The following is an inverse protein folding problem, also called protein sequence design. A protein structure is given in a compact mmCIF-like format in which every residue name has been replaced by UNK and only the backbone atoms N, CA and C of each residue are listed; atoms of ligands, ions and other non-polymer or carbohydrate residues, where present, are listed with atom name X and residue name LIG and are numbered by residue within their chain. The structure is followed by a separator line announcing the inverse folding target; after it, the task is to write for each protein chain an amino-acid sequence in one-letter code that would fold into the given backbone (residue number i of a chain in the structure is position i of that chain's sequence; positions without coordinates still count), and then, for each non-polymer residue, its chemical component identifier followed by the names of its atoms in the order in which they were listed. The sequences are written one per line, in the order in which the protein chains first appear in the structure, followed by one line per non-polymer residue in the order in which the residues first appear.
data_IF_004400067918
#
_entry.id   IF_004400067918
#
_cell.length_a   1.000
_cell.length_b   1.000
_cell.length_c   1.000
_cell.angle_alpha   90.00
_cell.angle_beta   90.00
_cell.angle_gamma   90.00
#
_symmetry.space_group_name_H-M   'P 1'
#
loop_
_entity.id
_entity.type
_entity.pdbx_description
1 polymer ?
#
# COMPACT_ATOMS: atom_id res chain seq x y z
N UNK A 1 6.48 -15.45 19.60
CA UNK A 1 5.73 -13.93 18.68
C UNK A 1 6.40 -13.59 17.54
N UNK A 2 6.43 -13.05 16.56
CA UNK A 2 7.45 -12.22 15.57
C UNK A 2 7.02 -10.64 16.42
N UNK A 3 8.29 -9.94 16.44
CA UNK A 3 8.71 -9.02 17.18
C UNK A 3 8.23 -7.48 16.65
N UNK A 4 7.00 -8.24 14.78
CA UNK A 4 6.72 -6.65 14.04
C UNK A 4 4.90 -6.79 14.70
N UNK A 5 4.52 -5.60 14.83
CA UNK A 5 3.01 -5.44 14.37
C UNK A 5 2.87 -4.62 13.42
N UNK A 6 2.16 -4.86 12.35
CA UNK A 6 1.42 -4.37 10.99
C UNK A 6 0.30 -3.50 11.35
N UNK A 7 0.04 -2.18 10.68
CA UNK A 7 -0.83 -1.41 10.46
C UNK A 7 -1.65 -1.16 9.23
N UNK A 8 -2.70 -1.06 8.93
CA UNK A 8 -2.78 -0.68 7.59
C UNK A 8 -4.16 0.95 7.81
N UNK A 9 -4.57 1.42 6.36
CA UNK A 9 -5.77 2.31 6.76
C UNK A 9 -6.90 2.13 6.34
N UNK A 10 -7.96 2.28 6.54
CA UNK A 10 -9.14 2.80 5.98
C UNK A 10 -9.74 4.01 6.44
N UNK A 11 -9.41 5.07 5.91
CA UNK A 11 -9.97 5.97 6.00
C UNK A 11 -11.58 6.35 5.04
N UNK A 12 -12.47 6.72 5.45
CA UNK A 12 -13.78 6.94 4.57
C UNK A 12 -13.66 8.41 4.86
N UNK A 13 -14.39 8.68 3.70
CA UNK A 13 -14.68 10.34 2.98
C UNK A 13 -15.68 10.17 2.22
N UNK A 14 -16.75 10.13 2.08
CA UNK A 14 -17.99 9.79 1.08
C UNK A 14 -18.13 10.44 -0.01
N UNK A 15 -17.92 11.89 0.29
CA UNK A 15 -17.78 13.42 -0.57
C UNK A 15 -16.34 13.31 -1.29
N UNK A 16 -15.50 12.49 -1.15
CA UNK A 16 -14.16 12.21 -1.97
C UNK A 16 -13.82 11.16 -2.92
N UNK A 17 -13.15 11.72 -3.94
CA UNK A 17 -12.37 10.38 -4.69
C UNK A 17 -11.83 9.96 -3.95
N UNK A 18 -12.07 8.46 -3.06
CA UNK A 18 -11.28 7.74 -1.84
C UNK A 18 -11.10 6.05 -3.15
N UNK A 19 -12.05 5.97 -3.84
CA UNK A 19 -11.38 4.55 -4.47
C UNK A 19 -10.31 4.75 -5.84
N UNK A 20 -9.29 3.37 -5.72
CA UNK A 20 -8.32 3.65 -7.26
C UNK A 20 -9.04 2.14 -7.30
N UNK A 21 -8.98 1.78 -8.69
CA UNK A 21 -9.04 0.61 -8.91
C UNK A 21 -9.76 -0.66 -8.63
N UNK A 22 -11.16 0.11 -8.05
CA UNK A 22 -12.18 -0.84 -7.92
C UNK A 22 -13.77 -0.39 -8.30
N UNK A 23 -14.01 -1.29 -8.94
CA UNK A 23 -15.84 -0.73 -9.31
C UNK A 23 -16.76 -1.65 -7.92
N UNK A 24 -17.32 -0.26 -7.69
CA UNK A 24 -18.03 0.02 -6.53
C UNK A 24 -19.21 0.81 -6.82
N UNK A 25 -20.37 -0.05 -6.49
CA UNK A 25 -21.73 0.25 -6.52
C UNK A 25 -22.57 1.58 -6.13
N UNK A 26 -21.99 1.94 -4.69
CA UNK A 26 -22.17 2.70 -3.54
C UNK A 26 -21.02 3.22 -2.36
N UNK A 27 -21.18 3.93 -2.07
CA UNK A 27 -19.59 4.16 -0.77
C UNK A 27 -19.90 2.88 0.19
N UNK A 28 -21.27 2.56 0.62
CA UNK A 28 -21.46 1.28 1.40
C UNK A 28 -20.82 0.21 1.00
N UNK A 29 -20.81 -0.12 -0.40
CA UNK A 29 -20.27 -1.31 -0.87
C UNK A 29 -18.86 -1.34 -1.38
N UNK A 30 -17.98 0.41 -1.39
CA UNK A 30 -16.90 0.22 -1.26
C UNK A 30 -16.15 0.13 0.20
N UNK A 31 -16.81 0.84 1.12
CA UNK A 31 -16.69 -0.05 3.04
C UNK A 31 -16.39 -1.21 3.18
N UNK A 32 -17.37 -1.76 2.43
CA UNK A 32 -17.23 -3.13 2.50
C UNK A 32 -16.01 -4.01 1.83
N UNK A 33 -16.06 -3.83 0.93
CA UNK A 33 -15.06 -4.29 0.08
C UNK A 33 -13.74 -3.89 0.93
N UNK A 34 -13.45 -3.05 1.25
CA UNK A 34 -12.06 -2.69 2.05
C UNK A 34 -11.87 -3.10 3.31
N UNK A 35 -12.99 -3.16 3.68
CA UNK A 35 -13.17 -3.79 5.26
C UNK A 35 -12.87 -5.12 5.15
N UNK A 36 -13.61 -5.80 4.31
CA UNK A 36 -13.25 -7.26 3.93
C UNK A 36 -11.93 -7.74 3.62
N UNK A 37 -11.04 -6.67 3.04
CA UNK A 37 -9.77 -6.83 2.80
C UNK A 37 -8.94 -6.74 3.60
N UNK A 38 -9.40 -5.91 4.86
CA UNK A 38 -8.37 -5.91 6.01
C UNK A 38 -8.81 -7.28 6.89
N UNK A 39 -10.00 -6.99 7.08
CA UNK A 39 -10.37 -8.75 7.67
C UNK A 39 -9.10 -10.06 6.99
N UNK A 40 -9.16 -10.04 5.77
CA UNK A 40 -8.59 -11.07 4.88
C UNK A 40 -7.08 -11.16 5.23
N UNK A 41 -6.79 -9.98 5.21
CA UNK A 41 -5.13 -9.62 5.34
C UNK A 41 -4.59 -9.59 7.16
N UNK A 42 -5.52 -9.12 7.79
CA UNK A 42 -5.64 -9.60 9.32
C UNK A 42 -5.75 -10.81 10.12
N UNK A 43 -6.61 -12.18 8.99
CA UNK A 43 -6.68 -13.42 8.97
C UNK A 43 -5.14 -14.06 8.72
N UNK A 44 -4.92 -13.54 7.69
CA UNK A 44 -3.54 -14.22 6.18
C UNK A 44 -2.38 -14.14 7.29
N UNK A 45 -1.99 -12.46 7.99
CA UNK A 45 -1.18 -12.32 9.01
C UNK A 45 -0.73 -13.41 10.19
N UNK A 46 -2.13 -13.15 11.02
CA UNK A 46 -2.27 -14.05 12.08
C UNK A 46 -1.79 -15.27 12.02
N UNK A 47 -2.35 -16.05 11.11
CA UNK A 47 -1.92 -17.57 10.62
C UNK A 47 -0.17 -17.53 10.52
N UNK A 48 0.41 -16.33 10.73
CA UNK A 48 1.85 -16.00 10.33
C UNK A 48 2.53 -15.33 12.04
N UNK A 49 1.71 -15.54 12.81
CA UNK A 49 1.90 -14.31 14.14
C UNK A 49 2.22 -13.36 14.00
N UNK A 50 1.56 -13.12 12.72
CA UNK A 50 2.13 -11.42 13.16
C UNK A 50 0.15 -10.61 13.56
N UNK A 51 0.80 -9.70 14.60
CA UNK A 51 -0.58 -8.70 14.81
C UNK A 51 -0.41 -7.29 13.59
N UNK A 52 -1.68 -7.20 13.49
CA UNK A 52 -2.33 -6.44 12.64
C UNK A 52 -3.37 -5.24 13.26
N UNK A 53 -3.30 -4.43 13.01
CA UNK A 53 -4.68 -3.19 13.57
C UNK A 53 -4.93 -2.34 12.15
N UNK A 54 -6.10 -2.55 11.98
CA UNK A 54 -6.40 -1.21 11.56
C UNK A 54 -6.73 -0.06 11.91
N UNK A 55 -6.31 0.96 10.91
CA UNK A 55 -6.64 2.22 12.01
C UNK A 55 -7.86 3.37 10.99
N UNK A 56 -8.87 4.08 10.97
CA UNK A 56 -9.93 4.04 10.63
C UNK A 56 -10.50 5.67 11.50
N UNK A 57 -11.37 6.24 10.64
CA UNK A 57 -11.80 7.50 11.42
C UNK A 57 -13.65 7.38 11.82
N UNK A 58 -13.86 6.14 11.70
CA UNK A 58 -15.09 5.51 11.98
C UNK A 58 -15.25 3.83 11.93
N UNK A 59 -14.64 3.79 13.51
CA UNK A 59 -14.66 2.35 13.78
C UNK A 59 -16.16 1.41 13.38
N UNK A 60 -17.38 2.11 14.04
CA UNK A 60 -18.31 1.54 13.61
C UNK A 60 -19.01 1.00 12.36
N UNK A 61 -18.90 2.10 11.56
CA UNK A 61 -18.73 1.91 9.88
C UNK A 61 -18.18 0.81 9.15
N UNK A 62 -16.87 0.84 9.50
CA UNK A 62 -15.83 -0.05 9.35
C UNK A 62 -16.57 -1.55 9.73
N UNK A 63 -16.71 -1.60 11.00
CA UNK A 63 -17.26 -2.95 11.32
C UNK A 63 -18.42 -3.49 11.14
N UNK A 64 -19.88 -2.40 10.64
CA UNK A 64 -20.76 -3.07 9.73
C UNK A 64 -20.50 -3.75 8.83
N UNK A 65 -19.34 -3.00 7.90
CA UNK A 65 -19.09 -3.54 6.84
C UNK A 65 -18.25 -4.98 6.76
N UNK A 66 -17.75 -4.91 7.65
CA UNK A 66 -17.37 -6.46 8.24
C UNK A 66 -18.46 -7.63 8.27
N UNK A 67 -19.23 -7.08 9.07
CA UNK A 67 -20.61 -8.07 9.52
C UNK A 67 -20.09 -8.93 10.50
N UNK A 68 -20.48 -10.28 10.17
CA UNK A 68 -19.94 -10.90 11.28
C UNK A 68 -18.71 -11.73 12.06
N UNK A 69 -17.86 -11.15 11.03
CA UNK A 69 -16.25 -11.44 11.14
C UNK A 69 -15.90 -10.21 11.67
N UNK A 70 -16.35 -9.50 11.99
CA UNK A 70 -15.84 -8.06 13.01
C UNK A 70 -15.37 -8.46 14.40
N UNK A 71 -15.78 -9.25 15.43
CA UNK A 71 -14.85 -10.08 16.09
C UNK A 71 -13.28 -10.56 15.48
N UNK A 72 -13.29 -10.90 14.72
CA UNK A 72 -12.05 -11.16 14.44
C UNK A 72 -10.65 -10.05 13.90
N UNK A 73 -11.37 -8.95 14.03
CA UNK A 73 -10.25 -7.56 13.51
C UNK A 73 -10.14 -6.66 14.60
N UNK A 74 -9.09 -6.49 14.74
CA UNK A 74 -8.60 -5.38 15.54
C UNK A 74 -8.52 -3.91 15.14
N UNK A 75 -9.15 -2.87 15.48
CA UNK A 75 -9.72 -1.44 14.40
C UNK A 75 -9.25 -0.80 15.50
N UNK A 76 -8.36 0.32 15.14
CA UNK A 76 -8.65 1.48 16.52
C UNK A 76 -8.39 3.45 15.63
N UNK A 77 -9.71 3.89 15.97
CA UNK A 77 -10.03 4.89 15.95
C UNK A 77 -9.05 5.97 16.03
N UNK A 78 -7.86 6.94 14.86
CA UNK A 78 -7.46 7.94 14.93
C UNK A 78 -7.65 9.22 14.54
N UNK A 79 -7.10 10.41 15.31
CA UNK A 79 -7.46 11.25 14.83
C UNK A 79 -6.81 11.99 13.61
N UNK A 80 -7.56 12.07 12.25
CA UNK A 80 -6.61 12.61 11.31
C UNK A 80 -6.59 14.28 11.03
N UNK A 81 -5.59 14.87 10.84
CA UNK A 81 -5.08 16.25 11.20
C UNK A 81 -4.57 16.92 9.65
N UNK A 82 -4.15 16.20 8.91
CA UNK A 82 -3.64 16.63 7.90
C UNK A 82 -4.51 17.33 7.16
N UNK A 83 -4.46 18.08 6.97
CA UNK A 83 -5.64 19.30 5.53
C UNK A 83 -5.35 18.29 4.45
N UNK A 84 -6.39 17.79 3.34
CA UNK A 84 -6.11 17.18 2.50
C UNK A 84 -7.22 18.50 1.29
N UNK A 85 -6.30 19.41 0.38
CA UNK A 85 -7.55 19.80 -0.55
C UNK A 85 -8.54 18.68 -1.14
N UNK A 86 -10.16 19.25 -0.85
CA UNK A 86 -10.86 18.89 -1.77
C UNK A 86 -10.82 18.59 -2.64
N UNK A 87 -11.24 17.01 -3.62
CA UNK A 87 -11.05 16.61 -4.97
C UNK A 87 -9.69 16.74 -5.64
N UNK A 88 -8.90 16.11 -4.50
CA UNK A 88 -7.18 15.93 -4.79
C UNK A 88 -7.55 14.23 -4.95
N UNK A 89 -7.06 13.45 -6.27
CA UNK A 89 -6.68 12.62 -6.49
C UNK A 89 -6.39 11.20 -5.52
N UNK A 90 -6.69 10.06 -5.11
CA UNK A 90 -6.24 9.60 -4.10
C UNK A 90 -6.49 9.81 -2.59
N UNK A 91 -7.54 10.71 -2.39
CA UNK A 91 -7.87 11.63 -1.39
C UNK A 91 -7.27 10.88 0.30
N UNK A 92 -7.79 9.98 0.38
CA UNK A 92 -7.91 8.97 1.49
C UNK A 92 -6.41 8.95 1.45
N UNK A 93 -5.57 8.31 0.81
CA UNK A 93 -3.92 7.39 0.65
C UNK A 93 -3.47 9.20 1.66
N UNK A 94 -3.65 10.32 1.01
CA UNK A 94 -2.55 11.08 2.03
C UNK A 94 -2.75 11.12 3.89
N UNK A 95 -3.83 10.88 4.30
CA UNK A 95 -3.92 10.23 5.53
C UNK A 95 -3.00 9.03 6.23
N UNK A 96 -2.14 8.41 5.23
CA UNK A 96 -1.06 7.97 5.44
C UNK A 96 -0.22 8.70 6.50
N UNK A 97 0.25 9.93 5.96
CA UNK A 97 1.28 10.96 7.30
C UNK A 97 0.56 11.08 8.81
N UNK A 98 -1.05 10.71 8.57
CA UNK A 98 -1.09 10.89 10.44
C UNK A 98 -1.10 9.55 11.07
N UNK A 99 -0.98 8.32 10.28
CA UNK A 99 -0.84 6.96 10.27
C UNK A 99 0.85 7.49 10.78
N UNK A 100 1.72 7.47 10.01
CA UNK A 100 2.96 7.50 10.49
C UNK A 100 3.33 8.12 11.72
N UNK A 101 2.49 9.34 11.96
CA UNK A 101 2.49 9.85 13.52
C UNK A 101 2.24 9.25 14.22
N UNK A 102 0.68 8.37 14.12
CA UNK A 102 0.32 7.31 15.16
C UNK A 102 1.82 6.81 15.29
N UNK A 103 2.24 5.82 14.33
CA UNK A 103 3.50 5.02 14.43
C UNK A 103 4.35 5.20 15.51
N UNK A 104 5.15 6.26 14.96
CA UNK A 104 5.87 7.51 15.83
C UNK A 104 5.47 7.21 16.95
N UNK A 105 4.71 7.24 17.68
CA UNK A 105 4.48 6.97 19.03
C UNK A 105 4.12 6.27 19.75
N UNK A 106 4.15 4.72 18.98
CA UNK A 106 3.89 3.57 19.70
C UNK A 106 4.89 2.80 20.38
N UNK A 107 5.21 2.66 21.71
CA UNK A 107 5.81 1.69 22.49
C UNK A 107 6.36 0.19 22.31
N UNK A 108 6.65 0.33 20.67
CA UNK A 108 7.00 -1.18 20.10
C UNK A 108 8.43 -0.87 19.57
N UNK A 109 9.38 -1.84 19.49
CA UNK A 109 10.60 -1.77 18.43
C UNK A 109 10.54 -1.87 17.42
N UNK A 110 9.61 -2.37 16.62
CA UNK A 110 9.11 -2.24 15.43
C UNK A 110 7.99 -2.78 14.53
N UNK A 111 7.46 -1.47 13.57
CA UNK A 111 6.06 -1.70 13.36
C UNK A 111 6.14 -1.34 11.91
N UNK A 112 5.19 -1.52 11.01
CA UNK A 112 5.06 -1.21 9.86
C UNK A 112 3.70 -0.76 9.34
N UNK A 113 3.26 -0.05 8.57
CA UNK A 113 2.47 0.22 7.53
C UNK A 113 2.12 -0.69 6.36
N UNK A 114 0.66 -1.05 5.94
CA UNK A 114 0.52 -2.14 5.05
C UNK A 114 -0.53 -1.62 3.94
N UNK A 115 -0.65 -1.52 2.35
CA UNK A 115 -1.97 -1.22 1.85
C UNK A 115 -3.10 -2.72 2.39
N UNK A 116 -4.94 -2.54 2.34
CA UNK A 116 -5.51 -3.17 2.42
C UNK A 116 -5.48 -4.15 1.54
N UNK A 117 -5.29 -4.19 0.46
CA UNK A 117 -5.35 -4.78 -0.73
C UNK A 117 -4.31 -5.67 -1.04
N UNK A 118 -3.58 -5.89 0.40
CA UNK A 118 -2.63 -6.78 0.77
C UNK A 118 -2.46 -8.37 1.14
N UNK A 119 -2.58 -9.41 0.72
CA UNK A 119 -2.28 -11.07 1.49
C UNK A 119 -1.17 -11.52 2.26
N UNK A 120 -0.86 -12.14 3.22
CA UNK A 120 0.13 -12.80 3.57
C UNK A 120 0.29 -13.98 3.47
N UNK A 121 1.54 -14.55 2.42
CA UNK A 121 1.60 -15.89 1.86
C UNK A 121 2.38 -16.61 2.75
N UNK A 122 3.57 -15.96 3.31
CA UNK A 122 4.26 -16.96 3.87
C UNK A 122 5.19 -16.34 5.58
N UNK A 123 5.68 -16.74 6.32
CA UNK A 123 5.94 -16.36 7.47
C UNK A 123 7.12 -14.94 6.95
N UNK A 124 7.41 -14.40 7.93
CA UNK A 124 7.78 -13.22 8.56
C UNK A 124 9.85 -13.67 7.62
N UNK A 125 10.32 -13.54 6.66
CA UNK A 125 11.45 -13.96 6.15
C UNK A 125 12.62 -13.57 6.99
N UNK A 126 13.44 -14.47 7.06
CA UNK A 126 15.29 -14.34 7.95
C UNK A 126 15.39 -12.36 7.87
N UNK A 127 15.82 -12.08 6.54
CA UNK A 127 15.88 -10.55 6.13
C UNK A 127 15.05 -9.32 6.99
N UNK A 128 13.74 -9.94 7.34
CA UNK A 128 13.40 -8.62 7.99
C UNK A 128 13.49 -9.21 9.26
N UNK A 129 13.57 -10.31 9.68
CA UNK A 129 13.79 -10.39 11.29
C UNK A 129 15.40 -9.73 11.64
N UNK A 130 16.42 -9.78 10.51
CA UNK A 130 17.48 -8.85 10.65
C UNK A 130 17.37 -7.76 10.69
N UNK A 131 16.72 -6.97 10.10
CA UNK A 131 16.43 -5.44 10.10
C UNK A 131 15.69 -5.07 11.35
N UNK A 132 15.02 -5.69 11.78
CA UNK A 132 13.93 -5.46 12.98
C UNK A 132 15.17 -5.30 14.40
N UNK A 133 16.28 -6.41 13.77
CA UNK A 133 16.95 -6.68 15.28
C UNK A 133 18.42 -5.22 15.51
N UNK A 134 18.49 -4.92 14.04
CA UNK A 134 19.64 -3.93 13.64
C UNK A 134 18.74 -2.60 13.68
N UNK A 135 17.27 -2.64 13.75
CA UNK A 135 16.57 -1.32 13.77
C UNK A 135 16.55 -0.69 12.82
N UNK A 136 16.96 -1.18 11.38
CA UNK A 136 17.48 -0.96 9.99
C UNK A 136 15.87 -1.07 9.03
N UNK A 137 14.98 0.51 8.93
CA UNK A 137 14.36 0.71 8.14
C UNK A 137 13.95 -0.08 6.61
N UNK A 138 12.68 -0.50 6.48
CA UNK A 138 12.92 -1.02 5.11
C UNK A 138 11.06 -0.25 4.17
N UNK A 139 11.18 0.40 3.06
CA UNK A 139 10.39 0.78 2.19
C UNK A 139 10.27 -0.30 0.86
N UNK A 140 9.35 -0.55 0.50
CA UNK A 140 9.75 -0.85 -0.88
C UNK A 140 9.77 0.13 -2.13
N UNK A 141 10.78 -0.70 -2.56
CA UNK A 141 10.88 0.56 -4.06
C UNK A 141 10.69 0.12 -5.12
N UNK A 142 9.76 1.15 -5.60
CA UNK A 142 8.95 0.27 -6.81
C UNK A 142 9.00 1.14 -8.10
N UNK A 143 10.48 2.13 -8.12
CA UNK A 143 11.51 2.92 -9.36
C UNK A 143 11.25 2.01 -10.19
N UNK A 144 11.50 1.15 -10.84
CA UNK A 144 11.13 0.19 -11.98
C UNK A 144 10.01 -0.13 -12.51
N UNK A 145 8.65 0.24 -11.54
CA UNK A 145 7.32 0.11 -12.00
C UNK A 145 6.74 1.64 -12.38
N UNK A 146 7.44 2.69 -11.66
CA UNK A 146 6.90 4.16 -12.18
C UNK A 146 7.66 4.67 -13.26
N UNK A 147 8.69 4.44 -13.46
CA UNK A 147 9.87 5.06 -14.74
C UNK A 147 9.55 4.24 -15.80
N UNK A 148 8.97 3.53 -16.14
CA UNK A 148 8.63 2.76 -17.08
C UNK A 148 6.87 3.45 -17.43
N UNK A 149 6.49 3.69 -16.78
CA UNK A 149 4.81 3.74 -16.71
C UNK A 149 4.47 5.52 -16.95
N UNK A 150 5.60 6.21 -16.54
CA UNK A 150 5.61 7.68 -16.39
C UNK A 150 6.45 8.44 -17.28
N UNK A 151 7.55 8.25 -17.44
CA UNK A 151 9.28 8.37 -17.93
C UNK A 151 9.70 8.98 -16.59
N UNK A 152 11.32 8.38 -17.10
CA UNK A 152 12.37 9.01 -15.89
C UNK A 152 12.50 10.38 -16.23
N UNK A 153 11.98 11.09 -16.97
CA UNK A 153 12.42 12.37 -16.52
C UNK A 153 11.80 13.12 -16.15
N UNK A 154 10.40 12.82 -16.38
CA UNK A 154 9.20 13.54 -15.79
C UNK A 154 9.35 12.70 -13.74
N UNK A 155 9.29 11.67 -13.80
CA UNK A 155 9.48 11.29 -12.15
C UNK A 155 11.17 11.39 -11.77
N UNK A 156 12.11 11.61 -12.39
CA UNK A 156 13.24 12.58 -11.72
C UNK A 156 13.31 13.78 -11.39
N UNK A 157 12.43 14.93 -12.27
CA UNK A 157 11.90 16.17 -11.93
C UNK A 157 11.18 16.56 -10.88
N UNK A 158 10.07 15.63 -11.13
CA UNK A 158 9.18 16.34 -9.78
C UNK A 158 9.88 15.77 -8.07
N UNK A 159 10.72 14.39 -8.50
CA UNK A 159 11.30 14.25 -7.06
C UNK A 159 12.31 15.26 -6.43
N UNK A 160 13.05 15.79 -7.76
CA UNK A 160 13.78 16.99 -7.51
C UNK A 160 13.48 17.93 -7.06
N UNK A 161 12.03 18.52 -7.49
CA UNK A 161 11.69 19.92 -7.62
C UNK A 161 10.67 19.33 -6.06
N UNK A 162 10.33 18.18 -5.45
CA UNK A 162 9.94 18.29 -3.80
C UNK A 162 11.11 17.13 -2.78
N UNK A 163 12.24 17.30 -3.27
CA UNK A 163 12.83 16.90 -2.44
C UNK A 163 14.13 18.06 -2.14
N UNK A 164 13.91 19.32 -3.13
CA UNK A 164 15.11 20.51 -3.01
C UNK A 164 16.93 20.02 -3.66
N UNK A 165 15.99 19.11 -4.67
CA UNK A 165 17.35 18.41 -5.10
C UNK A 165 18.48 17.68 -5.13
N UNK A 166 17.92 16.82 -3.53
CA UNK A 166 18.27 15.84 -2.65
C UNK A 166 17.96 14.11 -3.49
N UNK A 167 17.40 14.21 -4.81
CA UNK A 167 16.71 12.85 -4.79
C UNK A 167 17.80 12.07 -5.27
N UNK A 168 17.75 10.81 -5.50
CA UNK A 168 18.75 10.15 -6.61
C UNK A 168 17.50 8.98 -7.39
N UNK A 169 16.43 9.82 -7.58
CA UNK A 169 15.47 9.21 -8.55
C UNK A 169 14.65 8.18 -8.05
N UNK A 170 14.63 7.53 -6.99
CA UNK A 170 13.80 6.52 -6.38
C UNK A 170 12.39 6.84 -5.56
N UNK A 171 11.49 6.45 -6.35
CA UNK A 171 10.24 5.86 -5.72
C UNK A 171 9.66 5.08 -4.86
N UNK A 172 9.44 5.47 -3.64
CA UNK A 172 8.89 4.57 -2.41
C UNK A 172 7.70 4.22 -2.98
N UNK A 173 7.24 3.04 -2.52
CA UNK A 173 5.53 2.75 -2.58
C UNK A 173 4.93 3.18 -1.93
N UNK A 174 3.85 3.42 -1.87
CA UNK A 174 2.69 3.63 -0.16
C UNK A 174 2.71 2.27 0.14
N UNK A 175 2.82 1.22 -0.61
CA UNK A 175 1.78 -0.61 0.13
C UNK A 175 2.81 -0.85 1.48
N UNK A 176 4.14 -0.44 1.73
CA UNK A 176 4.63 -1.05 2.74
C UNK A 176 5.62 -0.52 3.64
N UNK A 177 5.98 0.15 4.44
CA UNK A 177 7.02 0.67 5.14
C UNK A 177 6.74 0.18 6.42
N UNK A 178 8.10 -0.44 6.67
CA UNK A 178 8.50 -0.69 8.04
C UNK A 178 9.80 -0.33 8.98
N UNK A 179 9.63 -0.06 10.04
CA UNK A 179 10.41 0.50 11.03
C UNK A 179 10.56 0.90 12.50
N UNK A 180 11.52 1.20 13.31
CA UNK A 180 11.31 1.70 14.96
C UNK A 180 10.09 2.91 14.68
N UNK A 181 9.86 2.68 15.96
CA UNK A 181 9.25 4.04 15.96
C UNK A 181 9.89 5.96 15.81
N UNK A 182 11.23 5.33 16.15
CA UNK A 182 11.69 6.67 16.08
C UNK A 182 12.29 6.88 14.26
N UNK A 183 11.87 5.85 13.40
CA UNK A 183 12.39 5.98 11.85
C UNK A 183 10.79 7.19 11.66
N UNK A 184 9.80 6.63 12.08
CA UNK A 184 8.56 7.20 11.54
C UNK A 184 8.62 8.53 11.92
N UNK A 185 8.74 8.86 13.09
CA UNK A 185 9.27 9.83 13.57
C UNK A 185 9.61 11.09 12.64
N UNK A 186 11.51 10.66 12.14
CA UNK A 186 11.73 11.43 11.29
C UNK A 186 11.15 11.60 10.30
N UNK A 187 10.23 10.36 9.84
CA UNK A 187 9.53 10.40 8.30
C UNK A 187 8.85 11.46 8.20
N UNK A 188 7.93 11.46 9.54
CA UNK A 188 6.80 12.71 9.62
C UNK A 188 6.82 14.02 9.70
N UNK A 189 8.77 14.52 10.38
CA UNK A 189 9.49 15.29 10.40
C UNK A 189 9.96 16.04 8.84
N UNK A 190 10.25 14.79 7.94
CA UNK A 190 10.76 15.87 6.61
C UNK A 190 9.67 15.56 5.74
N UNK A 191 8.59 14.69 6.04
CA UNK A 191 7.35 14.96 4.88
C UNK A 191 6.84 16.31 5.42
N UNK A 192 6.54 17.05 6.55
CA UNK A 192 6.36 18.01 6.83
C UNK A 192 6.67 19.17 6.01
N UNK A 193 8.31 18.97 5.69
CA UNK A 193 9.08 20.07 5.09
C UNK A 193 8.70 19.15 3.33
N UNK A 194 8.29 18.74 2.81
CA UNK A 194 7.86 18.40 1.38
C UNK A 194 6.72 19.30 1.82
N UNK A 195 5.70 18.82 2.21
CA UNK A 195 4.31 19.20 2.14
C UNK A 195 3.66 20.50 1.78
N UNK A 196 4.26 21.73 2.12
CA UNK A 196 4.14 22.77 1.67
C UNK A 196 4.32 22.94 0.13
N UNK A 197 5.60 22.34 -0.83
CA UNK A 197 5.87 22.33 -1.81
C UNK A 197 4.87 21.63 -2.69
N UNK A 198 4.60 20.39 -2.29
CA UNK A 198 3.31 19.44 -2.63
C UNK A 198 2.06 20.39 -3.00
N UNK A 199 1.92 21.01 -2.02
CA UNK A 199 0.74 21.48 -1.87
C UNK A 199 0.35 22.91 -3.21
N UNK A 200 1.59 22.93 -3.43
CA UNK A 200 1.97 24.48 -4.29
C UNK A 200 1.83 23.81 -6.10
N UNK A 201 2.11 22.49 -5.90
CA UNK A 201 2.98 21.79 -7.26
C UNK A 201 1.63 20.69 -7.95
N UNK A 202 1.14 19.98 -6.84
CA UNK A 202 0.70 18.79 -6.72
C UNK A 202 -0.39 18.62 -8.41
N UNK A 203 -1.41 19.71 -8.57
CA UNK A 203 -1.57 20.13 -10.00
C UNK A 203 -0.64 19.38 -11.36
N UNK A 204 0.57 19.65 -11.07
CA UNK A 204 1.53 19.68 -12.31
C UNK A 204 2.24 18.19 -12.21
N UNK A 205 2.20 17.23 -11.12
CA UNK A 205 2.90 16.20 -10.98
C UNK A 205 2.18 15.06 -12.27
N UNK A 206 3.33 14.59 -12.18
CA UNK A 206 2.91 12.80 -12.50
C UNK A 206 2.40 12.10 -11.88
N UNK A 207 2.53 11.96 -10.44
CA UNK A 207 1.47 11.35 -9.89
C UNK A 207 0.72 11.67 -8.46
N UNK A 208 -0.07 12.06 -7.78
CA UNK A 208 -1.09 12.47 -6.95
C UNK A 208 -1.48 11.86 -6.18
N UNK A 209 -0.27 11.63 -4.76
CA UNK A 209 -0.78 10.84 -4.03
C UNK A 209 -0.39 11.05 -2.44
N UNK A 210 -0.35 10.23 -1.36
CA UNK A 210 0.72 10.22 -0.57
C UNK A 210 1.89 9.55 -0.69
N UNK A 211 2.35 9.31 -1.95
CA UNK A 211 3.87 8.63 -2.16
C UNK A 211 4.31 9.90 -2.69
N UNK A 212 4.10 10.67 -3.05
CA UNK A 212 4.64 11.80 -4.08
C UNK A 212 4.99 12.64 -3.02
N UNK A 213 4.88 12.70 -1.06
CA UNK A 213 5.04 13.21 0.08
C UNK A 213 6.29 12.42 0.24
N UNK A 214 5.77 10.76 0.70
CA UNK A 214 6.77 10.20 1.14
C UNK A 214 7.98 9.53 0.41
N UNK A 215 7.90 9.52 -1.03
CA UNK A 215 9.06 9.39 -1.74
C UNK A 215 10.22 10.37 -1.75
N UNK A 216 9.85 11.80 -1.52
CA UNK A 216 11.06 12.49 -1.73
C UNK A 216 11.31 12.83 -0.15
N UNK A 217 10.62 12.34 0.94
CA UNK A 217 11.03 12.31 2.56
C UNK A 217 11.92 11.50 2.44
N UNK A 218 12.08 10.04 2.01
CA UNK A 218 12.68 8.81 2.08
C UNK A 218 13.64 9.09 1.41
N UNK A 219 14.22 9.81 0.14
CA UNK A 219 15.40 10.24 -0.39
C UNK A 219 15.99 11.64 0.30
N UNK A 220 15.11 12.29 0.62
CA UNK A 220 15.79 13.55 2.02
C UNK A 220 16.75 12.31 2.56
N UNK A 221 15.75 12.01 3.61
CA UNK A 221 16.71 10.84 4.65
C UNK A 221 17.88 10.14 4.74
N UNK A 222 17.99 9.94 3.07
CA UNK A 222 18.72 8.70 2.38
C UNK A 222 19.63 9.97 2.25
N UNK A 223 19.62 10.69 1.60
CA UNK A 223 20.73 11.92 1.39
C UNK A 223 21.22 12.08 2.88
N UNK A 224 21.01 12.11 4.05
CA UNK A 224 21.31 12.56 4.97
C UNK A 224 21.81 11.18 5.96
N UNK A 225 22.07 10.10 5.51
CA UNK A 225 22.25 9.00 5.71
C UNK A 225 21.91 8.00 6.51
N UNK A 226 20.29 8.13 6.52
CA UNK A 226 19.59 7.05 6.62
C UNK A 226 19.69 6.28 5.83
N UNK A 227 20.39 4.68 6.54
CA UNK A 227 20.05 3.22 6.08
C UNK A 227 18.70 2.82 6.06
N UNK A 228 18.25 2.94 4.67
CA UNK A 228 16.86 2.31 4.66
C UNK A 228 16.28 1.45 3.31
N UNK A 229 16.49 -0.40 4.13
CA UNK A 229 16.58 -1.51 2.74
C UNK A 229 15.20 -1.21 2.10
N UNK A 230 15.23 -1.81 0.86
CA UNK A 230 14.34 -2.58 -0.49
C UNK A 230 13.93 -3.60 0.62
N UNK A 231 12.52 -3.11 0.45
CA UNK A 231 11.58 -4.24 0.84
C UNK A 231 11.33 -5.54 -0.29
N UNK A 232 11.47 -4.94 -1.55
CA UNK A 232 11.19 -6.00 -2.55
C UNK A 232 12.30 -6.56 -2.97
N UNK A 233 13.83 -6.77 -2.79
CA UNK A 233 14.88 -6.85 -3.16
C UNK A 233 15.22 -8.17 -1.72
N UNK A 234 14.55 -8.06 -0.65
CA UNK A 234 14.43 -8.83 0.49
C UNK A 234 13.19 -10.08 0.36
N UNK A 235 12.38 -10.15 -0.31
CA UNK A 235 10.83 -11.18 -0.64
C UNK A 235 10.26 -10.80 0.60
N UNK A 236 10.08 -9.25 1.04
CA UNK A 236 8.97 -8.99 1.75
C UNK A 236 7.67 -8.24 1.36
N UNK A 237 7.98 -7.95 0.14
CA UNK A 237 6.67 -7.77 -0.09
C UNK A 237 7.04 -7.54 -1.87
N UNK A 238 6.21 -8.04 -2.40
CA UNK A 238 5.96 -8.37 -4.13
C UNK A 238 4.65 -7.65 -4.01
N UNK A 239 4.37 -7.01 -5.40
CA UNK A 239 3.77 -6.23 -6.15
C UNK A 239 3.18 -7.03 -7.48
N UNK A 240 1.58 -7.63 -7.56
CA UNK A 240 1.82 -8.10 -8.89
C UNK A 240 -0.09 -7.46 -9.25
N UNK A 241 0.32 -7.40 -10.40
CA UNK A 241 -1.23 -6.94 -11.05
C UNK A 241 -1.70 -7.97 -11.73
N UNK A 242 -2.94 -8.23 -12.01
CA UNK A 242 -3.98 -9.55 -13.00
C UNK A 242 -4.58 -8.41 -13.72
N UNK A 243 -4.06 -7.25 -14.37
CA UNK A 243 -4.43 -6.41 -15.07
C UNK A 243 -3.10 -5.48 -16.30
N UNK A 244 -3.57 -5.64 -17.42
CA UNK A 244 -2.39 -5.25 -18.02
C UNK A 244 -1.88 -4.18 -17.89
N UNK A 245 -0.53 -3.71 -17.66
CA UNK A 245 0.63 -2.98 -16.76
C UNK A 245 1.30 -1.91 -18.19
N UNK A 246 1.92 -0.53 -17.52
CA UNK A 246 2.73 -0.31 -18.61
C UNK A 246 4.22 -0.03 -18.46
N UNK A 247 4.94 -1.13 -17.26
CA UNK A 247 5.96 -1.21 -17.07
C UNK A 247 6.07 -2.85 -16.91
N UNK A 248 7.35 -2.99 -17.06
CA UNK A 248 7.85 -5.24 -16.72
C UNK A 248 6.90 -5.21 -15.51
N UNK A 249 6.62 -6.34 -15.40
CA UNK A 249 5.88 -7.43 -14.30
C UNK A 249 6.83 -8.94 -14.58
N UNK A 250 7.00 -9.32 -13.76
CA UNK A 250 7.29 -10.59 -13.36
C UNK A 250 6.59 -11.34 -13.49
N UNK A 251 6.78 -12.88 -13.93
CA UNK A 251 5.55 -14.03 -13.90
C UNK A 251 5.10 -14.15 -12.43
N UNK A 252 3.67 -14.57 -12.30
CA UNK A 252 3.14 -14.08 -10.55
C UNK A 252 4.33 -15.69 -9.74
N UNK A 253 4.71 -16.64 -11.00
CA UNK A 253 5.53 -17.43 -9.76
C UNK A 253 6.62 -16.80 -8.97
N UNK A 254 6.98 -15.38 -9.51
CA UNK A 254 8.65 -15.33 -8.61
C UNK A 254 7.71 -14.45 -7.25
N UNK A 255 6.97 -14.64 -7.06
CA UNK A 255 6.36 -13.77 -5.95
C UNK A 255 5.43 -15.33 -4.91
N UNK A 256 6.17 -16.04 -4.94
CA UNK A 256 5.57 -17.40 -4.42
C UNK A 256 5.76 -17.62 -2.99
N UNK A 257 7.40 -17.29 -2.65
CA UNK A 257 8.19 -17.16 -1.54
C UNK A 257 7.98 -15.48 -0.63
N UNK A 258 7.81 -14.56 -1.52
CA UNK A 258 7.05 -13.29 -0.80
C UNK A 258 6.28 -13.54 0.48
N UNK A 259 6.89 -12.14 1.69
CA UNK A 259 6.10 -12.72 2.79
C UNK A 259 4.68 -12.11 2.28
N UNK A 260 4.76 -10.71 1.79
CA UNK A 260 3.51 -9.91 1.21
C UNK A 260 3.18 -9.82 0.19
N UNK A 261 2.16 -10.05 -0.25
CA UNK A 261 1.37 -9.76 -1.50
C UNK A 261 0.54 -8.59 -1.89
N UNK A 262 0.92 -7.76 -2.62
CA UNK A 262 0.07 -6.31 -3.18
C UNK A 262 -0.58 -6.84 -4.45
N UNK A 263 -1.63 -6.89 -4.18
CA UNK A 263 -3.05 -7.15 -5.10
C UNK A 263 -3.20 -5.81 -5.73
N UNK A 264 -3.07 -4.65 -6.16
CA UNK A 264 -3.68 -3.64 -6.80
C UNK A 264 -5.02 -3.73 -7.15
N UNK A 265 -5.10 -4.88 -8.31
CA UNK A 265 -6.23 -4.89 -9.04
C UNK A 265 -7.27 -5.67 -8.50
N UNK A 266 -7.12 -6.33 -7.44
CA UNK A 266 -7.87 -7.93 -7.12
C UNK A 266 -8.30 -7.51 -5.76
N UNK A 267 -8.77 -6.40 -5.62
CA UNK A 267 -9.50 -6.16 -3.88
C UNK A 267 -11.12 -6.64 -4.27
N UNK A 268 -11.93 -7.31 -4.87
CA UNK A 268 -12.79 -7.85 -4.56
C UNK A 268 -12.92 -9.35 -4.76
N UNK A 269 -11.73 -9.83 -5.20
CA UNK A 269 -11.48 -10.89 -5.13
C UNK A 269 -10.99 -11.33 -3.41
N UNK A 270 -9.80 -10.14 -2.73
CA UNK A 270 -9.17 -10.33 -1.58
C UNK A 270 -11.14 -10.18 -0.34
N UNK A 271 -11.90 -9.40 -0.88
CA UNK A 271 -12.87 -9.50 -0.55
C UNK A 271 -13.20 -10.88 -0.45
N UNK A 272 -13.63 -11.59 -1.04
CA UNK A 272 -14.49 -12.96 -1.20
C UNK A 272 -13.73 -14.08 -0.61
N UNK A 273 -12.25 -13.66 -0.55
CA UNK A 273 -11.42 -14.94 0.14
C UNK A 273 -11.83 -14.54 2.13
N UNK A 274 -11.93 -13.41 1.92
CA UNK A 274 -12.13 -12.82 3.64
C UNK A 274 -13.67 -13.28 3.69
N UNK A 275 -14.43 -13.23 3.28
CA UNK A 275 -16.41 -13.79 3.42
C UNK A 275 -16.35 -15.66 3.14
N UNK A 276 -15.21 -16.08 2.85
CA UNK A 276 -15.09 -17.73 2.67
C UNK A 276 -14.75 -17.75 3.37
N UNK A 277 -13.64 -17.16 4.36
CA UNK A 277 -12.98 -18.05 5.29
C UNK A 277 -11.48 -18.69 4.61
N UNK A 278 -11.89 -18.60 3.80
CA UNK A 278 -10.52 -18.88 2.57
C UNK A 278 -8.82 -18.32 2.83
N UNK A 279 -9.19 -17.30 3.83
CA UNK A 279 -7.62 -15.98 4.03
C UNK A 279 -6.91 -17.18 4.91
N UNK A 280 -7.20 -18.28 5.75
CA UNK A 280 -6.11 -19.18 6.66
C UNK A 280 -5.92 -19.88 5.93
N UNK A 281 -5.86 -20.32 4.47
CA UNK A 281 -5.22 -21.32 4.16
C UNK A 281 -4.15 -21.22 3.94
N UNK A 282 -3.29 -22.56 3.68
CA UNK A 282 -1.81 -22.38 3.86
C UNK A 282 -1.65 -22.55 1.76
N UNK A 283 -2.32 -22.38 1.38
CA UNK A 283 -2.34 -22.70 -0.25
C UNK A 283 -2.62 -21.36 -1.17
N UNK A 284 -3.14 -20.20 -0.34
CA UNK A 284 -3.84 -18.62 -0.70
C UNK A 284 -2.65 -18.47 -1.94
N UNK A 285 -1.45 -19.13 -2.02
CA UNK A 285 -1.04 -18.82 -3.93
C UNK A 285 -1.61 -19.57 -4.52
N UNK A 286 -1.59 -20.85 -4.51
CA UNK A 286 -2.81 -21.42 -5.63
C UNK A 286 -3.86 -20.98 -6.05
N UNK A 287 -4.64 -20.34 -4.72
CA UNK A 287 -5.70 -20.23 -5.59
C UNK A 287 -5.67 -18.90 -5.75
N UNK A 288 -4.74 -18.06 -5.62
CA UNK A 288 -4.83 -16.61 -6.14
C UNK A 288 -4.25 -16.91 -7.87
N UNK A 289 -3.28 -17.96 -7.82
CA UNK A 289 -3.12 -18.24 -9.38
C UNK A 289 -4.36 -18.41 -10.31
N UNK A 290 -5.10 -19.54 -9.70
CA UNK A 290 -6.36 -20.04 -9.89
C UNK A 290 -7.12 -18.81 -10.91
N UNK A 291 -7.31 -17.77 -9.75
CA UNK A 291 -8.15 -16.84 -9.78
C UNK A 291 -7.58 -16.02 -11.32
N UNK A 292 -6.26 -15.73 -11.56
CA UNK A 292 -5.85 -15.07 -12.13
C UNK A 292 -5.74 -15.77 -13.41
N UNK A 293 -5.67 -17.26 -13.66
CA UNK A 293 -6.03 -18.34 -14.74
C UNK A 293 -7.75 -18.15 -15.07
N UNK A 294 -8.29 -17.89 -14.27
CA UNK A 294 -9.99 -18.00 -14.31
C UNK A 294 -10.27 -17.53 -15.93
N UNK A 295 -11.61 -18.05 -16.09
CA UNK A 295 -12.45 -17.14 -17.74
C UNK A 295 -12.48 -15.90 -17.51
N UNK A 296 -13.17 -15.22 -16.06
CA UNK A 296 -13.34 -13.84 -15.80
C UNK A 296 -11.72 -13.20 -15.79
N UNK A 297 -11.04 -13.32 -15.10
CA UNK A 297 -9.39 -12.59 -14.91
C UNK A 297 -9.21 -12.51 -16.56
N UNK A 298 -9.07 -13.73 -17.42
CA UNK A 298 -8.80 -13.67 -19.13
C UNK A 298 -9.42 -12.82 -19.61
N UNK A 299 -11.51 -12.77 -19.68
CA UNK A 299 -11.96 -11.39 -20.21
C UNK A 299 -11.84 -10.54 -20.11
N UNK A 300 -11.40 -10.44 -19.12
CA UNK A 300 -11.36 -8.57 -18.10
C UNK A 300 -10.14 -7.89 -18.18
N UNK A 301 -9.00 -9.31 -18.64
CA UNK A 301 -7.34 -8.66 -19.35
C UNK A 301 -7.78 -8.78 -20.48
N UNK A 302 -8.67 -9.55 -21.96
CA UNK A 302 -8.76 -9.33 -23.19
C UNK A 302 -9.09 -7.78 -23.84
N UNK A 303 -10.40 -7.25 -22.95
CA UNK A 303 -11.40 -6.27 -22.91
C UNK A 303 -10.21 -5.13 -22.85
N UNK A 304 -9.68 -5.23 -21.08
CA UNK A 304 -9.04 -4.07 -20.89
C UNK A 304 -7.51 -3.54 -22.25
N UNK A 305 -7.10 -5.18 -22.85
CA UNK A 305 -6.29 -4.50 -24.09
C UNK A 305 -6.48 -4.19 -25.19
N UNK A 306 -7.85 -4.60 -25.55
CA UNK A 306 -8.99 -3.77 -26.89
C UNK A 306 -9.25 -2.68 -26.49
N UNK A 307 -9.66 -2.25 -24.98
CA UNK A 307 -9.88 -0.56 -25.30
C UNK A 307 -8.97 0.05 -24.94
N UNK A 308 -7.35 -0.28 -24.66
CA UNK A 308 -6.51 0.53 -24.53
C UNK A 308 -5.54 0.62 -26.22
N UNK A 309 -6.19 -0.38 -27.17
CA UNK A 309 -6.17 -0.57 -28.57
C UNK A 309 -6.77 0.67 -29.12
N UNK A 310 -8.41 0.73 -28.83
CA UNK A 310 -9.38 1.70 -29.58
C UNK A 310 -8.58 3.13 -29.14
N UNK A 311 -7.95 3.17 -27.90
CA UNK A 311 -7.83 4.27 -27.44
C UNK A 311 -6.68 5.14 -27.58
N UNK A 312 -5.55 3.74 -28.35
CA UNK A 312 -4.48 4.69 -29.19
C UNK A 312 -5.13 4.66 -30.68
N UNK A 313 -6.17 4.22 -31.06
CA UNK A 313 -6.31 4.77 -32.67
C UNK A 313 -7.53 5.48 -32.56
N UNK A 314 -8.06 6.38 -31.12
CA UNK A 314 -8.85 7.37 -31.76
C UNK A 314 -8.11 8.51 -31.96
N UNK A 315 -8.33 9.16 -32.63
CA UNK A 315 -8.04 10.64 -32.94
C UNK A 315 -7.58 11.51 -32.30
#
# INVERSE_FOLDING_TARGET
MTGLRLYGLLHLAESETTAANVRVSSFDDQVRVYALNALGLSRSLRAQGVDFTLLTNDSARVMAGVGDGAGEMVVEEIPFRVEIPSGISFYSAHFKLDVYSHLARLQHGYVGYCDLDVVCLRAVPPALVELMRAGTPACYDITDQVVPAHGADRVFADLALLSGGRSTGRWTGGEFIAGPPSFFARLVRTAKEVWPVYREVYPSLHHVSDEAVVSPAIEIMRSEGVDIADAGALDIVGRYWNLPVRHPQPPLSEFANDFLLHLPADKRYLASLAESGASDDADLFSDYRRHCQGWESRRRRLLMRIRSLLRRLAP
#
